data_IF_662239478044
#
_entry.id   IF_662239478044
#
_cell.length_a   1.000
_cell.length_b   1.000
_cell.length_c   1.000
_cell.angle_alpha   90.00
_cell.angle_beta   90.00
_cell.angle_gamma   90.00
#
_symmetry.space_group_name_H-M   'P 1'
#
loop_
_entity.id
_entity.type
_entity.pdbx_description
1 polymer ?
#
# COMPACT_ATOMS: atom_id res chain seq x y z
N UNK A 1 13.22 12.36 14.78
CA UNK A 1 12.73 13.17 13.47
C UNK A 1 13.06 12.75 12.33
N UNK A 2 12.34 11.99 11.05
CA UNK A 2 13.13 11.14 9.77
C UNK A 2 13.45 12.53 8.97
N UNK A 3 12.89 13.44 8.73
CA UNK A 3 13.18 14.78 8.01
C UNK A 3 14.40 15.29 8.21
N UNK A 4 14.43 15.82 9.23
CA UNK A 4 16.08 16.49 9.47
C UNK A 4 17.09 15.46 9.60
N UNK A 5 17.15 13.98 9.17
CA UNK A 5 17.94 13.00 9.27
C UNK A 5 19.01 12.62 7.81
N UNK A 6 17.72 13.74 6.76
CA UNK A 6 17.79 13.09 5.41
C UNK A 6 19.22 14.15 4.61
N UNK A 7 19.72 13.28 4.12
CA UNK A 7 20.88 14.44 3.19
C UNK A 7 19.94 15.63 2.71
N UNK A 8 21.06 16.78 2.24
CA UNK A 8 20.05 18.39 2.29
C UNK A 8 19.63 17.70 0.83
N UNK A 9 20.18 17.27 -0.31
CA UNK A 9 19.52 16.68 -1.91
C UNK A 9 18.46 16.22 -1.85
N UNK A 10 17.86 15.52 -1.13
CA UNK A 10 16.67 14.66 -0.93
C UNK A 10 15.62 15.75 -0.39
N UNK A 11 15.52 16.13 0.59
CA UNK A 11 15.15 17.73 1.06
C UNK A 11 14.97 18.63 0.12
N UNK A 12 15.76 19.34 -0.97
CA UNK A 12 15.80 20.32 -1.95
C UNK A 12 14.75 19.62 -2.89
N UNK A 13 14.60 17.91 -3.55
CA UNK A 13 14.45 17.63 -4.57
C UNK A 13 12.39 17.59 -3.62
N UNK A 14 12.66 17.10 -2.05
CA UNK A 14 11.08 16.69 -2.08
C UNK A 14 10.65 18.21 -2.04
N UNK A 15 11.04 19.45 -1.88
CA UNK A 15 10.50 20.81 -1.70
C UNK A 15 10.46 20.84 -3.36
N UNK A 16 11.24 20.92 -3.99
CA UNK A 16 10.76 21.47 -5.62
C UNK A 16 9.62 20.36 -6.18
N UNK A 17 9.51 19.39 -5.80
CA UNK A 17 8.33 18.63 -6.36
C UNK A 17 7.29 18.93 -5.38
N UNK A 18 7.31 19.30 -4.47
CA UNK A 18 6.04 19.70 -3.93
C UNK A 18 5.69 21.24 -4.10
N UNK A 19 6.55 22.42 -4.25
CA UNK A 19 6.38 23.78 -4.83
C UNK A 19 6.39 23.57 -6.09
N UNK A 20 6.35 22.53 -7.34
CA UNK A 20 5.80 22.21 -8.40
C UNK A 20 4.26 21.82 -8.33
N UNK A 21 3.89 20.47 -7.78
CA UNK A 21 2.72 21.01 -7.16
C UNK A 21 1.45 21.61 -6.99
N UNK A 22 2.54 22.25 -6.13
CA UNK A 22 1.51 23.19 -5.26
C UNK A 22 1.67 24.19 -6.17
N UNK A 23 2.17 24.90 -7.14
CA UNK A 23 2.36 25.84 -8.33
C UNK A 23 0.89 25.81 -8.96
N UNK A 24 0.65 24.56 -9.21
CA UNK A 24 -0.16 24.05 -10.23
C UNK A 24 -1.63 23.86 -10.13
N UNK A 25 -1.98 24.77 -8.53
CA UNK A 25 -3.10 24.94 -7.62
C UNK A 25 -4.41 25.31 -8.44
N UNK A 26 -4.13 26.23 -9.89
CA UNK A 26 -5.15 27.04 -10.31
C UNK A 26 -6.30 25.55 -11.15
N UNK A 27 -5.51 24.39 -11.48
CA UNK A 27 -6.50 23.15 -11.92
C UNK A 27 -7.19 22.60 -11.53
N UNK A 28 -7.49 23.46 -9.53
CA UNK A 28 -7.91 22.44 -8.58
C UNK A 28 -8.94 23.17 -8.85
N UNK A 29 -8.07 24.77 -7.98
CA UNK A 29 -8.58 25.20 -6.96
C UNK A 29 -8.27 26.96 -7.00
N UNK A 30 -9.36 27.76 -6.70
CA UNK A 30 -9.09 29.08 -6.97
C UNK A 30 -8.22 30.26 -5.34
N UNK A 31 -8.09 29.12 -4.79
CA UNK A 31 -7.82 29.89 -3.29
C UNK A 31 -6.14 29.96 -3.43
N UNK A 32 -5.54 30.96 -2.62
CA UNK A 32 -4.16 31.62 -2.27
C UNK A 32 -3.41 29.78 -1.68
N UNK A 33 -4.09 29.31 -1.10
CA UNK A 33 -3.43 28.44 -0.21
C UNK A 33 -3.26 27.36 -1.56
N UNK A 34 -2.08 26.76 -1.41
CA UNK A 34 -1.60 25.80 -2.28
C UNK A 34 -2.73 24.37 -2.47
N UNK A 35 -3.18 24.13 -3.22
CA UNK A 35 -3.90 22.72 -3.33
C UNK A 35 -2.44 21.26 -3.46
N UNK A 36 -3.15 20.42 -2.50
CA UNK A 36 -2.18 19.40 -2.89
C UNK A 36 -3.13 18.14 -2.28
N UNK A 37 -3.60 17.25 -3.62
CA UNK A 37 -4.12 15.51 -3.00
C UNK A 37 -3.42 15.16 -2.57
N UNK A 38 -4.02 14.16 -1.60
CA UNK A 38 -2.80 13.57 -0.29
C UNK A 38 -2.31 11.66 -1.40
N UNK A 39 -2.52 12.05 -1.91
CA UNK A 39 -1.92 10.90 -3.16
C UNK A 39 -0.66 11.32 -3.47
N UNK A 40 -0.76 12.74 -4.06
CA UNK A 40 0.00 13.54 -4.34
C UNK A 40 1.62 13.85 -3.79
N UNK A 41 1.02 13.98 -2.32
CA UNK A 41 2.10 14.32 -1.85
C UNK A 41 2.50 12.94 -1.15
N UNK A 42 2.02 11.27 -0.99
CA UNK A 42 2.42 10.12 -0.79
C UNK A 42 3.47 9.95 -1.74
N UNK A 43 2.91 10.21 -3.05
CA UNK A 43 3.48 9.69 -4.28
C UNK A 43 5.16 10.76 -4.29
N UNK A 44 5.34 11.99 -3.96
CA UNK A 44 6.31 13.12 -3.81
C UNK A 44 7.12 12.41 -2.78
N UNK A 45 6.65 12.16 -1.58
CA UNK A 45 7.41 11.46 -0.90
C UNK A 45 8.36 10.24 -0.93
N UNK A 46 7.49 9.56 -1.50
CA UNK A 46 8.32 8.32 -1.25
C UNK A 46 9.43 8.32 -2.67
N UNK A 47 9.26 8.96 -4.06
CA UNK A 47 9.92 9.49 -5.05
C UNK A 47 11.39 10.15 -3.75
N UNK A 48 10.78 11.17 -3.86
CA UNK A 48 11.69 12.03 -3.14
C UNK A 48 13.38 10.94 -2.18
N UNK A 49 12.69 10.37 -1.11
CA UNK A 49 12.96 9.48 -0.56
C UNK A 49 13.58 8.40 -0.26
N UNK A 50 13.12 7.79 -1.45
CA UNK A 50 13.30 6.69 -1.80
C UNK A 50 12.94 5.16 -0.54
N UNK A 51 11.77 5.45 -0.32
CA UNK A 51 10.58 5.11 0.68
C UNK A 51 10.02 4.00 0.11
N UNK A 52 9.77 3.04 0.67
CA UNK A 52 8.72 2.08 0.38
C UNK A 52 7.34 2.31 0.32
N UNK A 53 6.13 2.19 -0.83
CA UNK A 53 5.56 2.58 -0.94
C UNK A 53 4.32 1.85 -0.27
N UNK A 54 3.48 2.04 1.36
CA UNK A 54 2.14 1.34 1.11
C UNK A 54 1.04 2.02 1.19
N UNK A 55 1.09 2.80 0.46
CA UNK A 55 -0.53 4.09 0.34
C UNK A 55 -1.28 2.50 -0.29
N UNK A 56 -1.16 1.37 -1.19
CA UNK A 56 -1.72 0.30 -1.51
C UNK A 56 -2.55 -0.79 -0.48
N UNK A 57 -1.55 -0.89 0.65
CA UNK A 57 -1.98 -1.88 1.40
C UNK A 57 -2.48 -1.85 2.81
N UNK A 58 -3.84 -2.40 3.12
CA UNK A 58 -4.27 -2.50 4.29
C UNK A 58 -3.20 -2.16 5.60
N UNK A 59 -2.73 -1.47 5.88
CA UNK A 59 -2.17 -1.51 7.08
C UNK A 59 -2.00 0.31 7.57
N UNK A 60 -1.80 0.67 8.62
CA UNK A 60 -1.84 2.24 9.40
C UNK A 60 -1.19 3.23 8.99
N UNK A 61 -0.08 2.53 8.00
CA UNK A 61 1.10 3.81 7.63
C UNK A 61 1.16 3.80 5.90
N UNK A 62 1.51 5.00 5.55
CA UNK A 62 1.51 5.40 3.77
C UNK A 62 2.62 5.12 3.25
N UNK A 63 4.17 5.29 4.31
CA UNK A 63 5.63 4.88 3.69
C UNK A 63 6.17 4.04 5.03
N UNK A 64 7.00 3.35 4.18
CA UNK A 64 8.26 3.18 5.66
C UNK A 64 10.00 3.19 4.68
N UNK A 65 10.47 3.81 5.79
CA UNK A 65 12.12 3.95 5.18
C UNK A 65 13.48 3.91 6.41
N UNK A 66 14.37 3.25 6.21
CA UNK A 66 14.79 2.43 7.42
C UNK A 66 14.44 2.32 8.99
N UNK A 67 13.53 1.41 9.32
CA UNK A 67 13.06 0.93 10.34
C UNK A 67 11.78 1.98 10.86
N UNK A 68 11.74 2.96 10.30
CA UNK A 68 10.56 4.24 10.08
C UNK A 68 9.52 4.01 9.22
N UNK A 69 7.98 3.14 10.11
CA UNK A 69 7.07 3.75 9.82
C UNK A 69 6.23 5.02 9.67
N UNK A 70 5.60 5.30 8.43
CA UNK A 70 5.48 7.38 8.30
C UNK A 70 3.72 7.09 8.15
N UNK A 71 3.35 7.43 8.89
CA UNK A 71 1.87 8.23 8.35
C UNK A 71 1.76 9.24 7.40
N UNK A 72 1.49 9.84 6.38
CA UNK A 72 1.47 10.87 5.48
C UNK A 72 0.18 11.41 5.58
N UNK A 73 0.36 12.76 5.92
CA UNK A 73 -0.75 13.84 6.12
C UNK A 73 -0.84 14.91 4.98
N UNK A 74 -1.74 15.45 4.71
CA UNK A 74 -1.57 16.91 3.97
C UNK A 74 -2.77 17.56 4.69
N UNK A 75 -2.96 18.45 5.40
CA UNK A 75 -4.08 19.83 5.33
C UNK A 75 -3.83 20.80 5.51
N UNK A 76 -4.70 21.75 5.41
CA UNK A 76 -4.53 23.32 5.93
C UNK A 76 -4.01 23.22 7.24
N UNK A 77 -3.09 24.52 7.29
CA UNK A 77 -2.40 24.86 8.81
C UNK A 77 -3.06 25.55 9.43
N UNK A 78 -3.89 26.54 8.96
CA UNK A 78 -5.09 27.06 9.87
C UNK A 78 -4.24 27.90 11.46
N UNK A 79 -4.62 27.90 12.36
CA UNK A 79 -3.86 27.69 13.53
C UNK A 79 -3.10 27.02 14.21
N UNK A 80 -2.81 25.99 13.26
CA UNK A 80 -1.68 24.69 13.88
C UNK A 80 -2.13 23.72 14.51
N UNK A 81 -3.64 23.90 15.27
CA UNK A 81 -4.25 23.18 15.51
C UNK A 81 -5.70 22.61 15.36
N UNK A 82 -5.21 21.07 14.63
CA UNK A 82 -6.64 20.28 14.19
C UNK A 82 -6.70 19.07 14.83
N UNK A 83 -8.15 18.93 14.83
CA UNK A 83 -8.41 17.18 14.47
C UNK A 83 -8.11 16.41 12.97
N UNK A 84 -7.43 15.58 12.94
CA UNK A 84 -7.47 14.97 11.96
C UNK A 84 -7.85 12.98 12.07
N UNK A 85 -8.04 12.39 11.16
CA UNK A 85 -8.45 11.53 10.67
C UNK A 85 -6.99 10.33 11.16
N UNK A 86 -7.33 9.32 12.16
CA UNK A 86 -6.02 8.60 12.12
C UNK A 86 -6.08 7.40 12.74
N UNK A 87 -7.83 6.38 12.32
CA UNK A 87 -8.03 5.89 12.13
C UNK A 87 -9.57 5.27 11.80
N UNK A 88 -10.11 4.38 11.29
CA UNK A 88 -11.56 4.26 10.65
C UNK A 88 -12.06 2.31 10.65
N UNK A 89 -13.00 2.20 11.69
CA UNK A 89 -13.95 1.63 12.52
C UNK A 89 -15.07 0.38 11.67
N UNK A 90 -14.62 0.71 10.13
CA UNK A 90 -16.13 0.66 9.76
C UNK A 90 -16.79 -1.28 9.58
N UNK A 91 -15.59 -2.01 9.76
CA UNK A 91 -16.19 -3.65 10.43
C UNK A 91 -16.23 -4.04 11.16
N UNK A 92 -16.38 -3.25 12.41
CA UNK A 92 -16.83 -3.48 13.87
C UNK A 92 -18.06 -2.93 14.27
N UNK A 93 -18.62 -1.76 13.41
CA UNK A 93 -19.94 -1.31 13.52
C UNK A 93 -21.12 -1.82 14.86
N UNK A 94 -21.13 -3.36 14.24
CA UNK A 94 -22.10 -4.17 14.91
C UNK A 94 -21.85 -4.12 16.66
N UNK A 95 -20.22 -4.13 16.18
CA UNK A 95 -19.93 -4.27 18.11
C UNK A 95 -19.73 -2.86 18.54
N UNK A 96 -19.68 -1.53 17.90
CA UNK A 96 -19.72 -0.70 18.32
C UNK A 96 -20.88 0.08 19.28
N UNK A 97 -21.94 -0.68 18.57
CA UNK A 97 -23.49 -0.64 18.37
C UNK A 97 -23.82 -1.33 20.07
N UNK A 98 -23.49 -2.40 20.02
CA UNK A 98 -23.56 -3.74 21.46
C UNK A 98 -23.03 -2.23 22.67
N UNK A 99 -22.12 -1.81 22.44
CA UNK A 99 -21.43 -0.73 23.94
C UNK A 99 -22.78 0.21 24.11
N UNK A 100 -23.72 0.69 23.33
CA UNK A 100 -25.38 1.39 23.78
C UNK A 100 -24.86 2.57 24.65
N UNK A 101 -24.92 2.93 25.53
CA UNK A 101 -24.35 4.42 26.17
C UNK A 101 -23.01 4.35 27.26
N UNK A 102 -22.54 3.20 27.24
CA UNK A 102 -21.41 2.78 27.68
C UNK A 102 -20.15 3.54 26.81
N UNK A 103 -20.54 4.58 26.76
CA UNK A 103 -18.95 5.30 26.29
C UNK A 103 -17.21 5.03 26.33
N UNK A 104 -17.10 4.62 28.29
CA UNK A 104 -16.23 4.65 28.51
C UNK A 104 -15.68 3.33 27.79
N UNK A 105 -16.13 1.63 28.08
CA UNK A 105 -15.77 1.18 27.35
C UNK A 105 -16.00 0.92 26.17
N UNK A 106 -16.68 1.65 25.73
CA UNK A 106 -16.44 2.30 23.89
C UNK A 106 -15.11 2.35 23.55
N UNK A 107 -14.59 3.83 24.10
CA UNK A 107 -13.98 4.26 23.67
C UNK A 107 -11.98 3.70 24.45
N UNK A 108 -12.35 2.99 25.39
CA UNK A 108 -11.27 2.12 25.35
C UNK A 108 -11.20 0.55 24.83
N UNK A 109 -12.30 0.47 24.02
CA UNK A 109 -12.00 -0.82 22.94
C UNK A 109 -12.10 -0.23 21.59
N UNK A 110 -12.11 0.80 21.39
CA UNK A 110 -11.43 1.54 19.52
C UNK A 110 -10.48 2.33 20.23
N UNK A 111 -9.67 2.23 21.30
CA UNK A 111 -8.62 2.67 21.35
C UNK A 111 -7.38 1.50 21.71
N UNK A 112 -8.56 -0.02 21.68
CA UNK A 112 -7.51 -1.13 22.16
C UNK A 112 -7.22 -1.91 20.29
N UNK A 113 -8.49 -1.47 19.46
CA UNK A 113 -7.99 -1.93 18.07
C UNK A 113 -7.48 -0.95 17.56
N UNK A 114 -7.43 0.25 17.85
CA UNK A 114 -6.48 1.29 17.16
C UNK A 114 -5.04 0.51 17.14
N UNK A 115 -4.37 0.65 18.80
CA UNK A 115 -3.32 0.17 18.99
C UNK A 115 -3.05 -1.38 18.33
N UNK A 116 -3.74 -2.35 18.49
CA UNK A 116 -3.55 -3.31 18.18
C UNK A 116 -3.47 -3.53 16.19
N UNK A 117 -3.74 -2.44 15.65
CA UNK A 117 -3.82 -2.22 14.53
C UNK A 117 -2.07 -1.92 14.09
N UNK A 118 -1.95 -0.47 14.85
CA UNK A 118 -0.95 -0.35 14.55
C UNK A 118 0.94 -1.09 14.56
N UNK A 119 0.61 -1.90 15.86
CA UNK A 119 1.34 -3.48 16.05
C UNK A 119 1.26 -4.22 15.10
N UNK A 120 0.27 -4.55 14.77
CA UNK A 120 -0.03 -5.30 13.35
C UNK A 120 0.73 -4.99 11.90
N UNK A 121 0.73 -3.42 11.88
CA UNK A 121 1.05 -3.06 11.22
C UNK A 121 3.10 -2.72 11.31
N UNK A 122 3.07 -2.21 12.06
CA UNK A 122 4.77 -2.76 12.61
C UNK A 122 5.57 -4.05 12.34
N UNK A 123 4.26 -5.17 12.77
CA UNK A 123 4.93 -6.21 12.13
C UNK A 123 5.24 -6.58 10.67
N UNK A 124 4.31 -6.14 10.16
CA UNK A 124 4.32 -6.61 8.92
C UNK A 124 5.05 -5.71 7.90
N UNK A 125 5.60 -4.44 8.35
CA UNK A 125 6.87 -3.72 7.69
C UNK A 125 8.37 -3.90 8.14
N UNK A 126 8.16 -4.48 9.51
CA UNK A 126 9.29 -5.08 9.82
C UNK A 126 9.88 -3.21 10.98
N UNK A 127 8.91 -2.41 10.55
CA UNK A 127 9.50 -0.91 11.16
C UNK A 127 9.78 -0.93 12.89
N UNK A 128 10.46 -0.31 13.39
CA UNK A 128 10.47 0.00 14.90
C UNK A 128 10.24 0.90 15.45
N UNK A 129 9.92 2.21 14.79
CA UNK A 129 9.27 3.42 15.03
C UNK A 129 8.29 3.99 14.18
N UNK A 130 7.29 4.71 14.38
CA UNK A 130 6.38 4.88 13.85
C UNK A 130 6.14 7.09 14.07
N UNK A 131 6.30 7.47 12.44
CA UNK A 131 6.18 8.52 13.00
C UNK A 131 5.05 9.61 11.74
N UNK A 132 3.96 10.55 12.09
CA UNK A 132 3.68 11.27 11.15
C UNK A 132 4.52 12.15 10.26
N UNK A 133 4.28 11.98 9.68
CA UNK A 133 4.90 13.34 8.65
C UNK A 133 4.06 13.72 7.39
N UNK A 134 3.83 15.46 8.38
CA UNK A 134 2.88 16.35 8.21
C UNK A 134 3.35 17.06 6.98
N UNK A 135 2.46 17.44 5.82
CA UNK A 135 2.39 18.68 5.15
C UNK A 135 1.47 19.48 5.42
N UNK A 136 1.46 20.69 6.00
CA UNK A 136 0.21 21.29 6.22
C UNK A 136 0.46 22.82 5.11
N UNK A 137 -0.36 23.57 4.61
CA UNK A 137 -0.99 24.51 3.98
C UNK A 137 -1.54 25.87 4.27
N UNK A 138 -0.57 27.05 3.89
CA UNK A 138 -1.20 28.29 4.50
C UNK A 138 -1.17 29.25 2.79
N UNK A 139 -1.27 30.19 3.05
CA UNK A 139 -0.92 30.98 1.91
C UNK A 139 0.18 31.38 1.28
N UNK A 140 0.16 31.14 0.41
CA UNK A 140 1.50 30.54 -0.62
C UNK A 140 2.48 30.10 -0.01
N UNK A 141 2.00 28.79 0.85
CA UNK A 141 3.65 28.35 1.90
C UNK A 141 2.77 27.02 2.28
N UNK A 142 4.11 26.44 2.33
CA UNK A 142 3.69 24.79 2.78
C UNK A 142 4.83 24.79 4.01
N UNK A 143 4.23 23.80 4.71
CA UNK A 143 5.67 23.17 6.24
C UNK A 143 5.10 22.29 6.20
N UNK A 144 6.24 21.24 6.85
CA UNK A 144 6.82 20.35 7.72
C UNK A 144 7.01 19.97 8.49
N UNK A 145 6.29 18.83 9.10
CA UNK A 145 6.09 18.83 10.38
C UNK A 145 6.25 17.16 11.12
N UNK A 146 7.00 16.79 12.21
CA UNK A 146 6.81 15.49 12.39
C UNK A 146 6.47 15.37 13.81
N UNK A 147 5.67 14.70 13.84
CA UNK A 147 5.03 13.87 15.56
C UNK A 147 5.12 12.38 15.88
N UNK A 148 5.82 12.33 16.73
CA UNK A 148 5.51 10.59 17.02
C UNK A 148 4.19 10.24 16.94
N UNK A 149 4.10 9.31 16.42
CA UNK A 149 2.77 8.11 16.30
C UNK A 149 2.40 7.27 17.92
N UNK A 150 2.65 7.61 18.72
CA UNK A 150 2.80 6.70 19.65
C UNK A 150 1.27 6.22 19.27
N UNK A 151 0.80 4.82 20.35
CA UNK A 151 -0.34 4.48 21.11
C UNK A 151 -1.29 4.89 21.46
N UNK A 152 -2.47 4.77 21.76
CA UNK A 152 -3.36 5.27 23.14
C UNK A 152 -2.66 4.72 24.24
N UNK A 153 -2.71 5.58 25.11
CA UNK A 153 -2.67 5.30 26.90
C UNK A 153 -3.26 4.42 27.47
N UNK A 154 -3.72 3.50 27.16
CA UNK A 154 -4.97 2.88 27.42
C UNK A 154 -5.74 3.48 29.42
N UNK A 155 -4.97 2.68 30.02
CA UNK A 155 -5.01 3.09 31.29
C UNK A 155 -5.30 5.14 31.89
N UNK A 156 -4.55 5.67 31.14
CA UNK A 156 -4.77 7.11 31.18
C UNK A 156 -5.31 7.73 30.58
N UNK A 157 -6.60 6.83 29.83
CA UNK A 157 -8.11 7.37 29.39
C UNK A 157 -8.62 8.41 30.64
N UNK A 158 -9.00 9.73 29.98
CA UNK A 158 -9.66 10.24 31.15
C UNK A 158 -10.47 11.23 30.10
N UNK A 159 -11.36 11.52 30.76
CA UNK A 159 -12.60 13.18 30.04
C UNK A 159 -13.47 12.59 29.03
N UNK A 160 -13.91 11.34 28.82
CA UNK A 160 -15.08 10.53 28.47
C UNK A 160 -16.12 11.44 28.19
N UNK A 161 -16.16 12.11 27.34
CA UNK A 161 -17.56 13.68 27.27
C UNK A 161 -18.34 13.06 26.13
N UNK A 162 -18.93 12.68 25.93
CA UNK A 162 -20.25 12.73 24.79
C UNK A 162 -20.70 14.28 24.38
N UNK A 163 -20.82 14.47 22.95
CA UNK A 163 -21.24 15.67 22.77
C UNK A 163 -22.28 15.55 21.53
N UNK A 164 -23.70 15.12 21.07
CA UNK A 164 -24.06 15.25 20.26
C UNK A 164 -23.66 13.52 19.90
N UNK A 165 -23.05 13.34 18.33
CA UNK A 165 -23.00 11.94 17.46
C UNK A 165 -21.09 11.57 17.70
N UNK A 166 -20.34 12.82 18.71
CA UNK A 166 -18.73 12.64 18.91
C UNK A 166 -18.77 12.59 20.29
N UNK A 167 -17.36 11.61 20.62
CA UNK A 167 -17.53 11.33 22.33
C UNK A 167 -15.79 12.01 21.87
N UNK A 168 -15.93 12.82 22.69
CA UNK A 168 -14.00 13.70 22.90
C UNK A 168 -13.67 12.90 24.54
N UNK A 169 -12.47 12.50 24.19
CA UNK A 169 -11.11 12.05 25.36
C UNK A 169 -10.03 12.61 25.28
N UNK A 170 -8.96 11.97 26.42
CA UNK A 170 -7.72 12.56 26.40
C UNK A 170 -6.88 11.17 26.79
N UNK A 171 -5.43 11.30 26.32
CA UNK A 171 -5.03 10.52 27.74
C UNK A 171 -3.46 11.43 27.75
N UNK A 172 -2.41 10.95 28.44
CA UNK A 172 -1.74 11.73 29.06
C UNK A 172 -0.76 13.10 28.20
N UNK A 173 -0.62 12.60 26.73
CA UNK A 173 -0.18 13.13 25.36
C UNK A 173 -1.48 13.73 24.58
N UNK A 174 -2.13 13.08 24.40
CA UNK A 174 -2.96 13.49 23.32
C UNK A 174 -4.50 13.87 23.69
N UNK A 175 -4.81 14.74 22.85
CA UNK A 175 -6.35 15.04 22.74
C UNK A 175 -6.98 14.43 21.54
N UNK A 176 -8.37 13.58 21.54
CA UNK A 176 -9.63 12.92 20.32
C UNK A 176 -10.59 12.67 20.86
N UNK A 177 -11.09 12.96 19.42
CA UNK A 177 -12.67 12.71 19.59
C UNK A 177 -12.67 11.24 18.28
N UNK A 178 -14.04 10.97 18.73
CA UNK A 178 -14.43 9.83 18.12
C UNK A 178 -15.64 10.14 17.54
N UNK A 179 -15.76 9.76 16.01
CA UNK A 179 -17.54 10.13 15.23
C UNK A 179 -18.20 9.16 15.64
N UNK A 180 -19.47 8.72 16.16
CA UNK A 180 -20.00 7.40 16.09
C UNK A 180 -20.77 7.65 14.70
N UNK A 181 -21.09 8.71 14.22
CA UNK A 181 -21.43 8.71 12.61
C UNK A 181 -21.10 8.24 11.27
N UNK A 182 -19.71 8.50 11.65
CA UNK A 182 -18.78 7.81 11.15
C UNK A 182 -17.64 6.45 11.09
N UNK A 183 -18.31 5.88 12.68
CA UNK A 183 -16.84 5.47 12.71
C UNK A 183 -15.68 5.64 12.97
N UNK A 184 -15.28 6.89 13.13
CA UNK A 184 -13.79 7.62 12.85
C UNK A 184 -13.06 7.57 14.40
N UNK A 185 -12.05 7.55 14.38
CA UNK A 185 -10.88 8.30 15.43
C UNK A 185 -10.35 9.43 14.79
N UNK A 186 -10.36 10.70 15.78
CA UNK A 186 -9.59 11.90 15.53
C UNK A 186 -8.36 11.68 16.25
N UNK A 187 -7.08 12.28 15.82
CA UNK A 187 -6.79 13.00 17.37
C UNK A 187 -6.33 14.55 16.75
N UNK A 188 -6.03 15.36 17.71
CA UNK A 188 -5.76 16.63 17.53
C UNK A 188 -4.32 16.93 17.25
N UNK A 189 -3.71 17.52 16.65
CA UNK A 189 -1.96 17.71 16.36
C UNK A 189 -2.13 18.97 16.39
N UNK A 190 -1.07 19.48 17.24
CA UNK A 190 -0.84 20.90 17.30
C UNK A 190 0.86 21.07 17.18
N UNK A 191 0.97 21.73 16.08
CA UNK A 191 2.21 21.79 14.95
C UNK A 191 2.62 22.92 15.37
N UNK A 192 2.10 23.89 16.20
CA UNK A 192 3.03 25.32 16.52
C UNK A 192 4.56 25.18 17.29
N UNK A 193 5.23 24.26 17.48
CA UNK A 193 6.47 23.87 17.69
C UNK A 193 6.65 22.69 17.17
N UNK A 194 6.05 22.05 16.08
CA UNK A 194 7.20 21.16 15.13
C UNK A 194 6.87 21.06 13.86
N UNK A 195 7.01 22.52 13.70
CA UNK A 195 7.40 22.90 12.24
C UNK A 195 9.07 22.51 12.21
N UNK A 196 9.24 22.11 11.02
CA UNK A 196 10.57 21.73 11.20
C UNK A 196 11.20 21.99 9.57
N UNK A 197 10.33 22.28 8.31
CA UNK A 197 10.50 22.86 7.48
C UNK A 197 9.49 23.96 6.88
N UNK A 198 9.97 24.85 6.03
CA UNK A 198 8.46 25.75 5.35
C UNK A 198 9.72 26.42 3.83
N UNK A 199 8.97 26.24 3.38
CA UNK A 199 9.19 27.30 2.08
C UNK A 199 7.64 27.66 0.78
N UNK A 200 7.70 28.83 0.49
CA UNK A 200 7.22 29.59 -0.49
C UNK A 200 6.60 28.71 -1.54
N UNK A 201 5.10 28.70 -2.13
CA UNK A 201 5.12 27.97 -3.37
C UNK A 201 4.29 29.67 -3.99
N UNK A 202 4.75 29.64 -5.05
CA UNK A 202 4.28 30.53 -5.76
C UNK A 202 2.95 29.89 -6.94
N UNK A 203 1.69 30.21 -6.80
CA UNK A 203 0.93 29.90 -7.71
C UNK A 203 0.76 30.12 -9.17
N UNK A 204 0.83 29.58 -10.29
CA UNK A 204 1.08 29.87 -11.64
C UNK A 204 -0.71 30.53 -11.94
N UNK A 205 -0.60 32.16 -12.74
CA UNK A 205 -1.77 32.83 -13.03
C UNK A 205 -2.67 31.57 -13.97
N UNK A 206 -2.20 31.12 -15.17
CA UNK A 206 -2.43 30.11 -15.81
C UNK A 206 -1.35 28.89 -16.01
N UNK A 207 -2.03 27.70 -15.21
CA UNK A 207 -1.63 26.84 -15.41
C UNK A 207 -1.61 25.70 -16.69
N UNK A 208 -2.39 26.41 -17.28
CA UNK A 208 -2.51 25.16 -18.82
C UNK A 208 -2.07 25.63 -19.87
N UNK A 209 -1.17 26.96 -19.62
CA UNK A 209 -0.07 26.76 -20.77
C UNK A 209 1.24 26.51 -20.08
N UNK A 210 1.55 26.38 -19.35
CA UNK A 210 3.02 25.39 -18.89
C UNK A 210 2.68 23.87 -19.13
N UNK A 211 0.99 23.51 -19.04
CA UNK A 211 0.98 22.38 -19.37
C UNK A 211 0.92 21.82 -21.04
N UNK A 212 0.71 23.14 -21.63
CA UNK A 212 0.69 23.10 -23.04
C UNK A 212 2.21 22.98 -23.58
N UNK A 213 2.98 24.03 -22.89
CA UNK A 213 4.35 24.13 -23.26
C UNK A 213 5.06 22.84 -23.10
N UNK A 214 4.40 22.63 -21.91
CA UNK A 214 4.88 20.54 -21.83
C UNK A 214 4.73 19.65 -22.61
N UNK A 215 3.26 19.87 -23.84
CA UNK A 215 3.38 18.92 -24.59
C UNK A 215 3.62 19.87 -25.80
N UNK A 216 4.42 20.44 -26.15
CA UNK A 216 5.25 20.92 -27.23
C UNK A 216 6.34 20.43 -27.17
N UNK A 217 7.29 20.64 -26.14
CA UNK A 217 8.68 19.86 -25.92
C UNK A 217 8.36 18.33 -26.24
N UNK A 218 8.93 18.35 -27.29
CA UNK A 218 9.20 16.56 -27.46
C UNK A 218 9.39 15.73 -25.92
N UNK A 219 8.37 15.57 -24.82
CA UNK A 219 9.02 14.65 -23.82
C UNK A 219 8.74 13.59 -24.69
N UNK A 220 10.31 13.02 -25.02
CA UNK A 220 10.47 11.94 -25.33
C UNK A 220 9.39 10.80 -24.19
N UNK A 221 8.29 10.32 -24.45
CA UNK A 221 7.39 9.50 -23.95
C UNK A 221 8.33 8.15 -24.28
N UNK A 222 9.46 8.15 -23.03
CA UNK A 222 9.76 6.76 -22.98
C UNK A 222 9.11 5.77 -22.78
N UNK A 223 8.38 5.09 -23.85
CA UNK A 223 7.40 4.43 -24.29
C UNK A 223 7.46 2.75 -23.57
N UNK A 224 9.11 2.90 -23.46
CA UNK A 224 9.67 1.96 -22.48
C UNK A 224 9.02 1.46 -20.30
N UNK A 225 8.03 2.47 -20.38
CA UNK A 225 7.17 2.62 -19.38
C UNK A 225 5.90 1.54 -19.51
N UNK A 226 5.43 1.10 -20.89
CA UNK A 226 4.60 0.00 -20.88
C UNK A 226 5.51 -1.04 -20.65
N UNK A 227 6.13 -1.43 -19.42
CA UNK A 227 6.40 -3.19 -19.31
C UNK A 227 5.45 -4.12 -19.45
N UNK A 228 5.56 -4.54 -20.56
CA UNK A 228 4.65 -5.48 -20.83
C UNK A 228 4.63 -6.78 -19.29
N UNK A 229 3.19 -7.13 -19.42
CA UNK A 229 2.73 -7.51 -18.24
C UNK A 229 1.52 -8.37 -18.16
N UNK A 230 1.28 -9.17 -17.57
CA UNK A 230 0.07 -10.46 -17.57
C UNK A 230 -0.31 -10.99 -16.28
N UNK A 231 -1.31 -11.08 -16.04
CA UNK A 231 -2.31 -11.26 -15.11
C UNK A 231 -2.61 -12.88 -14.82
N UNK A 232 -2.27 -13.75 -13.82
CA UNK A 232 -1.99 -14.93 -13.73
C UNK A 232 -3.23 -15.53 -12.50
N UNK A 233 -4.01 -16.41 -12.81
CA UNK A 233 -5.21 -16.51 -11.83
C UNK A 233 -4.04 -17.61 -10.74
N UNK A 234 -4.49 -17.38 -9.44
CA UNK A 234 -4.84 -18.58 -8.20
C UNK A 234 -5.60 -19.27 -7.99
N UNK A 235 -6.64 -19.37 -8.44
CA UNK A 235 -7.48 -20.26 -8.69
C UNK A 235 -7.99 -21.44 -10.28
N UNK A 236 -8.27 -21.98 -10.58
CA UNK A 236 -8.92 -22.78 -11.78
C UNK A 236 -9.83 -21.84 -12.59
N UNK A 237 -9.57 -20.97 -12.75
CA UNK A 237 -10.56 -20.01 -13.85
C UNK A 237 -11.99 -20.21 -14.64
N UNK A 238 -11.69 -21.99 -15.10
CA UNK A 238 -13.19 -22.60 -16.13
C UNK A 238 -13.37 -23.08 -15.16
N UNK A 239 -14.09 -23.27 -13.38
CA UNK A 239 -14.49 -23.95 -12.85
C UNK A 239 -14.90 -22.88 -11.60
N UNK A 240 -14.04 -21.88 -11.74
CA UNK A 240 -13.70 -21.57 -10.10
C UNK A 240 -13.90 -22.17 -8.84
N UNK A 241 -12.57 -22.51 -9.10
CA UNK A 241 -11.86 -23.88 -7.68
C UNK A 241 -10.35 -23.79 -7.49
N UNK A 242 -10.32 -23.72 -6.40
CA UNK A 242 -8.55 -23.87 -6.24
C UNK A 242 -8.73 -25.78 -5.82
N UNK A 243 -7.93 -26.15 -7.16
CA UNK A 243 -7.72 -28.19 -6.83
C UNK A 243 -7.07 -28.04 -5.66
N UNK A 244 -7.44 -29.53 -5.14
CA UNK A 244 -6.95 -30.07 -3.49
C UNK A 244 -5.15 -30.45 -3.97
N UNK A 245 -5.03 -30.47 -5.44
CA UNK A 245 -3.54 -31.43 -5.28
C UNK A 245 -2.79 -30.64 -6.39
N UNK A 246 -2.80 -29.72 -7.18
CA UNK A 246 -2.41 -29.05 -7.94
C UNK A 246 -2.44 -26.91 -7.90
N UNK A 247 -1.39 -26.66 -8.25
CA UNK A 247 -1.60 -25.62 -8.46
C UNK A 247 -0.68 -25.02 -6.80
N UNK A 248 -1.93 -24.36 -6.01
CA UNK A 248 -1.19 -23.85 -4.84
C UNK A 248 -1.56 -25.17 -3.49
N UNK A 249 -2.00 -25.97 -3.89
CA UNK A 249 -2.22 -26.59 -3.13
C UNK A 249 -1.56 -28.45 -3.79
N UNK A 250 0.09 -27.87 -4.62
CA UNK A 250 0.36 -29.03 -5.01
C UNK A 250 1.05 -30.23 -4.40
N UNK A 251 1.30 -29.24 -3.06
CA UNK A 251 2.13 -29.98 -1.64
C UNK A 251 1.27 -31.50 -1.83
N UNK A 252 -0.08 -31.29 -1.51
CA UNK A 252 -0.82 -32.58 -1.51
C UNK A 252 -1.25 -33.45 -2.68
N UNK A 253 -0.62 -32.86 -3.97
CA UNK A 253 -1.02 -33.92 -4.42
C UNK A 253 0.04 -35.87 -4.50
N UNK A 254 -1.12 -36.28 -4.73
CA UNK A 254 -0.17 -38.15 -4.86
C UNK A 254 0.85 -38.36 -5.39
N UNK A 255 1.76 -39.51 -5.14
CA UNK A 255 3.34 -39.70 -5.44
C UNK A 255 4.20 -39.17 -4.64
N UNK A 256 5.01 -38.65 -5.31
CA UNK A 256 6.35 -38.55 -4.05
C UNK A 256 6.17 -37.98 -2.79
N UNK A 257 6.10 -37.65 -1.68
CA UNK A 257 6.50 -37.03 -0.48
C UNK A 257 6.83 -35.74 -1.24
N UNK A 258 5.73 -34.31 -0.73
CA UNK A 258 6.12 -32.47 -1.39
C UNK A 258 6.12 -31.92 0.12
N UNK A 259 7.12 -31.02 0.09
CA UNK A 259 7.60 -29.96 0.33
C UNK A 259 5.85 -29.20 1.00
N UNK A 260 5.62 -28.68 2.03
CA UNK A 260 4.24 -28.23 2.44
C UNK A 260 4.18 -26.80 1.61
N UNK A 261 5.03 -26.22 1.58
CA UNK A 261 5.54 -25.05 0.87
C UNK A 261 5.42 -25.21 -1.01
N UNK A 262 5.79 -26.45 -1.44
CA UNK A 262 5.93 -27.02 -2.47
C UNK A 262 4.68 -26.11 -3.50
N UNK A 263 4.52 -25.17 -4.40
CA UNK A 263 3.41 -24.74 -5.00
C UNK A 263 3.78 -24.42 -6.56
N UNK A 264 2.67 -24.33 -7.47
CA UNK A 264 2.88 -23.39 -8.65
C UNK A 264 1.96 -22.34 -8.72
N UNK A 265 2.05 -21.55 -9.53
CA UNK A 265 0.62 -21.05 -10.36
C UNK A 265 0.81 -21.33 -11.80
N UNK A 266 -0.37 -21.08 -12.19
CA UNK A 266 -1.20 -21.31 -13.26
C UNK A 266 -0.72 -20.90 -14.49
N UNK A 267 -0.62 -21.11 -15.52
CA UNK A 267 -0.13 -20.08 -16.29
C UNK A 267 -1.31 -20.68 -17.72
N UNK A 268 -2.24 -20.35 -18.11
CA UNK A 268 -3.27 -20.60 -19.03
C UNK A 268 -3.01 -20.71 -20.43
N UNK A 269 -2.80 -21.38 -21.16
CA UNK A 269 -2.11 -21.61 -22.69
C UNK A 269 -2.51 -20.10 -23.17
N UNK A 270 -4.02 -19.50 -22.96
CA UNK A 270 -4.10 -18.13 -24.03
C UNK A 270 -2.74 -17.38 -23.48
N UNK A 271 -2.57 -17.06 -22.59
CA UNK A 271 -1.36 -16.32 -22.15
C UNK A 271 0.08 -16.32 -23.04
N UNK A 272 0.51 -17.78 -23.45
CA UNK A 272 1.34 -18.10 -24.56
C UNK A 272 0.98 -17.76 -25.78
N UNK A 273 -0.69 -17.60 -25.88
CA UNK A 273 -1.33 -17.55 -27.13
C UNK A 273 -1.23 -15.99 -27.58
N UNK A 274 -1.81 -15.39 -26.61
CA UNK A 274 -1.61 -13.44 -26.62
C UNK A 274 -0.45 -13.31 -26.79
N UNK A 275 0.38 -13.37 -25.54
CA UNK A 275 1.73 -12.92 -24.77
C UNK A 275 2.98 -14.34 -25.32
N UNK A 276 3.09 -14.49 -26.44
CA UNK A 276 4.55 -15.08 -26.67
C UNK A 276 5.67 -14.88 -26.28
N UNK A 277 5.68 -13.62 -26.67
CA UNK A 277 7.34 -12.84 -26.21
C UNK A 277 7.54 -12.41 -24.35
N UNK A 278 6.31 -13.09 -23.70
CA UNK A 278 6.38 -12.68 -22.51
C UNK A 278 7.46 -13.36 -21.64
N UNK A 279 7.41 -14.66 -21.82
CA UNK A 279 8.49 -15.90 -20.80
C UNK A 279 9.36 -16.12 -22.35
N UNK A 280 9.08 -15.78 -23.56
CA UNK A 280 9.65 -16.34 -24.35
C UNK A 280 9.95 -18.21 -24.66
N UNK A 281 9.12 -18.45 -23.65
CA UNK A 281 8.79 -20.42 -23.04
C UNK A 281 9.03 -21.29 -24.38
N UNK A 282 10.46 -21.90 -24.47
CA UNK A 282 10.62 -22.85 -25.18
C UNK A 282 11.08 -24.38 -24.75
N UNK A 283 10.03 -25.49 -24.77
CA UNK A 283 10.29 -26.57 -23.90
C UNK A 283 11.76 -26.99 -24.17
N UNK A 284 12.54 -26.65 -25.08
CA UNK A 284 13.91 -26.92 -25.30
C UNK A 284 14.57 -26.31 -24.80
N UNK A 285 14.30 -24.73 -24.62
CA UNK A 285 15.41 -24.43 -23.93
C UNK A 285 14.47 -23.06 -23.21
N UNK A 286 14.44 -23.28 -22.07
CA UNK A 286 13.61 -22.52 -21.12
C UNK A 286 14.53 -22.03 -19.85
N UNK A 287 15.20 -20.92 -19.98
CA UNK A 287 15.77 -20.31 -18.86
C UNK A 287 15.27 -20.28 -17.95
N UNK A 288 15.62 -19.73 -16.89
CA UNK A 288 15.20 -19.57 -15.26
C UNK A 288 15.13 -18.10 -15.32
N UNK A 289 14.59 -17.22 -14.54
CA UNK A 289 14.39 -16.08 -14.41
C UNK A 289 14.51 -15.75 -12.91
N UNK A 290 14.77 -14.25 -12.69
CA UNK A 290 14.64 -13.44 -11.66
C UNK A 290 13.08 -12.86 -10.76
N UNK A 291 12.76 -13.58 -10.49
CA UNK A 291 10.98 -12.94 -9.69
C UNK A 291 11.39 -11.74 -8.24
N UNK A 292 11.56 -10.76 -8.34
CA UNK A 292 11.52 -10.40 -7.48
C UNK A 292 10.19 -9.78 -6.47
N UNK A 293 9.88 -9.87 -5.49
CA UNK A 293 8.87 -10.05 -4.55
C UNK A 293 8.24 -8.52 -4.45
N UNK A 294 7.49 -8.62 -4.02
CA UNK A 294 7.47 -6.77 -3.28
C UNK A 294 7.69 -6.57 -2.37
N UNK A 295 7.94 -7.42 -1.17
CA UNK A 295 9.01 -7.18 -0.51
C UNK A 295 10.70 -7.41 -0.76
N UNK A 296 10.84 -6.93 -1.78
CA UNK A 296 12.25 -7.05 -2.02
C UNK A 296 13.13 -7.93 -2.57
N UNK A 297 12.97 -8.93 -2.10
CA UNK A 297 13.19 -10.15 -1.90
C UNK A 297 13.38 -10.76 -3.63
N UNK A 298 14.41 -11.50 -4.17
CA UNK A 298 14.53 -11.90 -5.20
C UNK A 298 14.56 -13.30 -5.21
N UNK A 299 13.99 -14.34 -6.30
CA UNK A 299 14.05 -15.45 -6.32
C UNK A 299 14.40 -15.84 -7.54
N UNK A 300 14.70 -16.61 -7.75
CA UNK A 300 14.88 -17.64 -8.87
C UNK A 300 13.42 -18.58 -9.50
N UNK A 301 13.13 -18.46 -10.21
CA UNK A 301 11.68 -18.82 -11.39
C UNK A 301 12.13 -19.07 -12.28
N UNK A 302 10.81 -19.59 -12.96
CA UNK A 302 11.19 -20.57 -14.29
C UNK A 302 9.95 -20.75 -14.61
N UNK A 303 8.92 -21.01 -15.69
CA UNK A 303 8.30 -21.47 -16.24
C UNK A 303 8.52 -23.72 -16.36
N UNK A 304 7.50 -24.42 -16.13
CA UNK A 304 7.73 -25.25 -15.75
C UNK A 304 6.46 -26.21 -16.17
N UNK A 305 6.48 -27.65 -16.57
CA UNK A 305 5.55 -28.84 -16.73
C UNK A 305 5.22 -28.95 -18.31
N UNK A 306 4.99 -29.78 -18.83
CA UNK A 306 4.73 -30.00 -20.18
C UNK A 306 3.69 -28.67 -20.98
N UNK A 307 4.02 -28.12 -21.36
CA UNK A 307 3.12 -26.86 -22.22
C UNK A 307 3.83 -25.32 -21.21
N UNK A 308 4.51 -25.68 -20.55
CA UNK A 308 4.56 -24.41 -20.08
C UNK A 308 3.84 -23.62 -18.98
N UNK A 309 3.00 -24.99 -18.18
CA UNK A 309 1.17 -24.32 -17.23
C UNK A 309 2.20 -23.91 -15.60
N UNK A 310 2.66 -24.17 -15.66
CA UNK A 310 3.04 -23.73 -14.48
C UNK A 310 4.34 -23.20 -14.16
N UNK A 311 4.17 -21.94 -13.05
CA UNK A 311 5.42 -20.96 -12.61
C UNK A 311 5.66 -21.50 -11.23
N UNK A 312 7.27 -21.71 -11.17
CA UNK A 312 7.66 -22.15 -9.91
C UNK A 312 9.26 -21.23 -9.54
N UNK A 313 9.12 -21.14 -7.99
CA UNK A 313 10.58 -21.12 -7.99
C UNK A 313 11.53 -22.39 -7.39
N UNK A 314 12.94 -21.50 -7.46
CA UNK A 314 13.64 -22.11 -6.95
C UNK A 314 14.96 -22.08 -6.14
N UNK A 315 14.55 -22.77 -4.81
CA UNK A 315 13.82 -23.79 -4.42
C UNK A 315 12.52 -23.87 -4.57
N UNK A 316 11.49 -24.54 -5.03
CA UNK A 316 10.47 -24.81 -5.05
C UNK A 316 9.46 -24.80 -4.02
N UNK A 317 10.19 -24.21 -2.74
CA UNK A 317 9.36 -24.18 -1.72
C UNK A 317 9.41 -22.52 -0.94
N UNK A 318 10.01 -21.96 -2.20
CA UNK A 318 10.25 -20.19 -1.75
C UNK A 318 9.19 -19.58 -2.27
N UNK A 319 8.69 -19.83 -3.69
CA UNK A 319 7.45 -18.61 -3.75
C UNK A 319 5.74 -19.21 -2.54
N UNK A 320 6.18 -20.54 -2.49
CA UNK A 320 4.62 -21.45 -1.60
C UNK A 320 4.99 -20.47 -0.42
N UNK A 321 6.40 -20.35 0.48
CA UNK A 321 6.42 -19.62 1.77
C UNK A 321 6.28 -18.62 1.66
N UNK A 322 6.57 -17.52 1.05
CA UNK A 322 5.99 -16.45 0.39
C UNK A 322 4.20 -16.03 0.66
N UNK A 323 3.77 -17.05 -0.65
CA UNK A 323 2.61 -16.81 -1.03
C UNK A 323 1.22 -17.41 0.11
N UNK A 324 2.00 -18.57 0.95
CA UNK A 324 1.02 -19.45 1.35
C UNK A 324 1.41 -18.89 2.97
N UNK A 325 2.34 -18.32 3.53
CA UNK A 325 2.51 -18.40 4.60
C UNK A 325 2.64 -16.86 5.27
N UNK A 326 3.57 -16.31 4.42
CA UNK A 326 3.72 -14.91 4.41
C UNK A 326 2.32 -13.57 4.52
N UNK A 327 2.15 -14.12 3.44
CA UNK A 327 1.04 -13.87 2.75
C UNK A 327 -0.73 -13.89 3.29
N UNK A 328 -0.75 -15.28 2.65
CA UNK A 328 -1.93 -15.68 2.86
C UNK A 328 -2.24 -16.57 4.73
N UNK A 329 -1.07 -16.42 5.03
CA UNK A 329 -0.98 -16.71 6.64
C UNK A 329 -1.92 -18.05 6.53
N UNK A 330 -2.01 -19.15 5.91
CA UNK A 330 -1.98 -20.48 5.48
C UNK A 330 -1.78 -21.43 5.99
N UNK A 331 -1.73 -21.97 7.40
CA UNK A 331 -1.41 -22.77 8.47
C UNK A 331 -0.61 -24.11 7.68
N UNK A 332 0.31 -24.81 7.84
CA UNK A 332 1.19 -25.74 7.22
C UNK A 332 0.27 -26.92 7.28
N UNK A 333 -0.22 -27.40 5.94
CA UNK A 333 -0.92 -28.69 5.85
C UNK A 333 -2.09 -28.31 5.44
N UNK A 334 -2.86 -26.90 6.08
CA UNK A 334 -4.40 -26.63 5.38
C UNK A 334 -4.52 -26.44 3.93
N UNK A 335 -5.69 -26.75 2.94
CA UNK A 335 -5.55 -26.69 1.86
C UNK A 335 -6.28 -25.16 1.33
N UNK A 336 -5.37 -24.20 0.75
CA UNK A 336 -6.24 -23.19 0.33
C UNK A 336 -7.17 -23.28 -0.69
N UNK A 337 -8.68 -22.54 -0.55
CA UNK A 337 -9.84 -22.40 -0.84
C UNK A 337 -10.03 -21.19 -1.82
N UNK A 338 -11.01 -20.93 -2.84
CA UNK A 338 -11.25 -19.59 -3.40
C UNK A 338 -11.78 -19.05 -2.46
N UNK A 339 -12.43 -19.43 -1.35
CA UNK A 339 -13.18 -18.91 -0.04
C UNK A 339 -11.89 -17.91 0.60
N UNK A 340 -10.81 -18.89 0.68
CA UNK A 340 -10.02 -17.96 1.45
C UNK A 340 -8.83 -16.72 0.51
N UNK A 341 -9.19 -16.85 -0.62
CA UNK A 341 -8.41 -16.05 -1.87
C UNK A 341 -9.41 -14.85 -1.57
N UNK A 342 -10.70 -14.96 -1.50
CA UNK A 342 -11.54 -13.85 -1.55
C UNK A 342 -11.91 -13.32 -0.21
N UNK A 343 -11.68 -14.18 0.68
CA UNK A 343 -11.50 -13.32 2.20
C UNK A 343 -10.46 -12.64 1.92
N UNK A 344 -9.00 -12.92 1.83
CA UNK A 344 -8.26 -11.96 1.80
C UNK A 344 -7.83 -10.87 0.08
N UNK A 345 -9.26 -10.66 -0.44
CA UNK A 345 -9.62 -10.22 -1.75
C UNK A 345 -8.54 -9.98 -2.24
N UNK A 346 -7.40 -11.59 -2.80
CA UNK A 346 -6.57 -11.95 -3.69
C UNK A 346 -6.73 -12.87 -4.12
N UNK A 347 -7.00 -12.84 -5.16
CA UNK A 347 -7.26 -14.30 -6.46
C UNK A 347 -6.76 -14.51 -7.72
N UNK A 348 -5.33 -13.21 -7.63
CA UNK A 348 -4.44 -13.44 -9.06
C UNK A 348 -3.62 -12.37 -8.50
N UNK A 349 -2.45 -13.02 -9.29
CA UNK A 349 -1.13 -11.91 -9.69
C UNK A 349 -0.79 -11.38 -10.66
N UNK A 350 -0.46 -10.15 -10.87
CA UNK A 350 0.27 -9.57 -11.98
C UNK A 350 1.79 -9.91 -11.94
N UNK A 351 2.39 -10.14 -13.05
CA UNK A 351 3.82 -10.28 -13.65
C UNK A 351 3.83 -9.06 -15.00
N UNK A 352 5.22 -8.60 -14.52
CA UNK A 352 5.68 -7.42 -15.12
C UNK A 352 7.03 -8.06 -15.89
N UNK A 353 7.48 -7.44 -16.85
CA UNK A 353 8.63 -7.84 -17.31
C UNK A 353 8.92 -6.49 -17.15
N UNK A 354 10.51 -6.28 -16.33
CA UNK A 354 11.19 -5.24 -15.84
C UNK A 354 11.59 -4.66 -17.34
N UNK A 355 12.43 -5.40 -18.29
CA UNK A 355 12.99 -4.98 -19.24
C UNK A 355 13.14 -6.27 -20.09
N UNK A 356 12.90 -6.22 -21.65
CA UNK A 356 12.76 -7.46 -22.42
C UNK A 356 14.71 -7.91 -22.72
N UNK A 357 15.37 -7.83 -22.02
CA UNK A 357 16.59 -8.47 -22.36
C UNK A 357 17.21 -9.00 -20.62
N UNK A 358 16.58 -8.67 -19.46
CA UNK A 358 16.92 -8.71 -18.40
C UNK A 358 16.64 -10.24 -17.43
N UNK A 359 15.48 -10.91 -18.47
CA UNK A 359 15.48 -11.74 -17.30
C UNK A 359 14.94 -11.18 -16.20
N UNK A 360 14.27 -10.05 -15.89
CA UNK A 360 13.82 -10.13 -14.34
C UNK A 360 12.54 -9.76 -14.93
N UNK A 361 11.34 -10.25 -13.40
CA UNK A 361 10.62 -10.31 -14.03
C UNK A 361 9.62 -9.56 -11.98
N UNK A 362 8.66 -8.50 -12.09
CA UNK A 362 8.41 -8.44 -10.84
C UNK A 362 6.70 -9.07 -10.31
N UNK A 363 6.59 -9.71 -9.69
CA UNK A 363 5.18 -10.05 -9.33
C UNK A 363 4.19 -9.22 -8.12
N UNK A 364 3.31 -9.15 -8.15
CA UNK A 364 2.21 -8.67 -7.01
C UNK A 364 0.96 -9.06 -7.23
N UNK A 365 0.33 -9.05 -6.42
CA UNK A 365 -1.12 -9.90 -5.90
C UNK A 365 -2.12 -8.57 -6.48
N UNK A 366 -3.12 -8.98 -6.95
CA UNK A 366 -4.47 -8.25 -7.23
C UNK A 366 -5.36 -8.59 -6.62
N UNK A 367 -6.31 -7.31 -6.34
CA UNK A 367 -8.00 -7.50 -6.46
C UNK A 367 -8.77 -8.60 -7.06
N UNK A 368 -9.62 -9.02 -6.30
CA UNK A 368 -10.35 -10.15 -6.97
C UNK A 368 -11.33 -9.57 -7.92
N UNK A 369 -11.69 -10.52 -8.91
CA UNK A 369 -11.81 -10.07 -10.51
C UNK A 369 -10.74 -8.87 -10.99
N UNK A 370 -10.08 -9.09 -10.82
CA UNK A 370 -8.71 -8.41 -12.35
C UNK A 370 -8.44 -9.39 -13.17
N UNK A 371 -8.12 -10.61 -12.83
CA UNK A 371 -7.98 -11.78 -13.94
C UNK A 371 -9.05 -11.59 -14.62
N UNK A 372 -10.49 -11.47 -14.01
CA UNK A 372 -11.81 -11.58 -15.63
C UNK A 372 -11.57 -10.54 -16.05
N UNK A 373 -10.99 -9.16 -15.74
CA UNK A 373 -11.33 -7.70 -16.18
C UNK A 373 -9.97 -8.15 -17.41
N UNK A 374 -8.93 -8.15 -16.72
CA UNK A 374 -7.42 -8.50 -17.85
C UNK A 374 -7.97 -9.84 -18.90
N UNK A 375 -8.72 -10.97 -18.53
CA UNK A 375 -9.40 -11.80 -19.73
C UNK A 375 -10.17 -11.35 -20.88
N UNK A 376 -11.36 -10.90 -20.17
CA UNK A 376 -12.00 -10.12 -21.35
C UNK A 376 -11.94 -8.87 -21.80
N UNK A 377 -10.84 -8.64 -21.42
CA UNK A 377 -10.03 -7.52 -22.46
C UNK A 377 -9.02 -7.80 -23.43
N UNK A 378 -8.41 -9.20 -23.70
CA UNK A 378 -7.50 -9.76 -23.96
C UNK A 378 -7.65 -11.03 -24.83
N UNK A 379 -8.67 -11.51 -24.33
CA UNK A 379 -9.59 -12.66 -25.61
C UNK A 379 -11.07 -12.03 -25.97
#
# INVERSE_FOLDING_TARGET
>A
MFYNNQENELKEKYKNLLIALGSLSKLYSSSIKPYLHYRGHEGVFNYSFKAVDHSRSDISFDSSKNSIALGLKTFLHNNGSTFQKIAEFNTVDSQIRQFGSNHKKLIKYISEQRNKRLEQSLAITGCEHMLYHLLTRSDNEMHVSEVEMTPITLKKIKGVIKKNNIIHFRDNFYEYKFSLSKNTLFKKFDLSNQIVDSFEVRIIDNPYDVLNDLIQQDISTDESLNGEFIILPLYNARNEEVSKGTGLNKWNAAGRKRHKDEVSISIPRWIHTTFPDFFSYNPNNNQPFNLKLPNGLILPAKVCEQGGKALQSNPNRALGNWLLRDVLKVPAGKLVTLKMLREANIDSVMLTKVDKDSHQYEIDFLKCGSYQEFYDNNQ
#
